data_IF_430138534677
#
_entry.id   IF_430138534677
#
_cell.length_a   1.000
_cell.length_b   1.000
_cell.length_c   1.000
_cell.angle_alpha   90.00
_cell.angle_beta   90.00
_cell.angle_gamma   90.00
#
_symmetry.space_group_name_H-M   'P 1'
#
loop_
_entity.id
_entity.type
_entity.pdbx_description
1 polymer ?
#
# COMPACT_ATOMS: atom_id res chain seq x y z
N UNK A 1 0.49 -18.07 13.89
CA UNK A 1 -0.63 -17.01 13.65
C UNK A 1 -0.57 -17.67 15.38
N UNK A 2 0.18 -16.26 16.16
CA UNK A 2 0.02 -16.45 17.81
C UNK A 2 -0.71 -15.26 18.32
N UNK A 3 -1.56 -14.57 17.42
CA UNK A 3 -2.05 -13.30 17.85
C UNK A 3 -3.03 -12.62 17.02
N UNK A 4 -3.99 -11.94 17.66
CA UNK A 4 -5.14 -11.48 16.54
C UNK A 4 -5.29 -10.68 15.20
N UNK A 5 -3.62 -9.88 15.65
CA UNK A 5 -2.80 -8.91 14.92
C UNK A 5 -2.45 -9.83 13.96
N UNK A 6 -1.57 -10.87 13.82
CA UNK A 6 -1.55 -11.89 12.61
C UNK A 6 -2.76 -12.29 11.63
N UNK A 7 -3.82 -12.79 12.60
CA UNK A 7 -5.13 -13.36 11.87
C UNK A 7 -5.38 -11.74 10.90
N UNK A 8 -5.63 -10.61 11.35
CA UNK A 8 -5.55 -9.49 10.39
C UNK A 8 -5.02 -8.96 9.72
N UNK A 9 -3.90 -8.78 9.69
CA UNK A 9 -2.35 -9.05 8.97
C UNK A 9 -2.63 -10.08 7.63
N UNK A 10 -2.87 -11.20 7.82
CA UNK A 10 -3.21 -12.14 6.90
C UNK A 10 -4.34 -12.10 5.83
N UNK A 11 -5.25 -11.65 6.61
CA UNK A 11 -6.72 -11.77 5.78
C UNK A 11 -6.84 -10.03 4.77
N UNK A 12 -6.31 -9.06 5.53
CA UNK A 12 -5.91 -7.91 4.83
C UNK A 12 -5.91 -7.83 3.60
N UNK A 13 -4.76 -7.54 2.71
CA UNK A 13 -4.39 -8.34 1.95
C UNK A 13 -4.39 -9.52 0.82
N UNK A 14 -4.27 -9.36 -0.57
CA UNK A 14 -3.85 -11.22 -1.27
C UNK A 14 -2.50 -11.45 -0.82
N UNK A 15 -1.74 -11.04 -0.49
CA UNK A 15 -0.98 -11.45 -0.17
C UNK A 15 -0.32 -11.96 1.31
N UNK A 16 -1.17 -12.40 2.12
CA UNK A 16 -1.42 -13.07 2.93
C UNK A 16 -0.75 -14.47 2.87
N UNK A 17 0.53 -15.31 3.88
CA UNK A 17 0.84 -16.38 4.24
C UNK A 17 1.35 -16.20 5.72
N UNK A 18 0.56 -17.05 6.19
CA UNK A 18 0.92 -17.28 7.60
C UNK A 18 2.22 -18.82 7.63
N UNK A 19 2.56 -19.09 6.90
CA UNK A 19 3.92 -19.55 6.84
C UNK A 19 5.28 -18.73 6.62
N UNK A 20 4.68 -17.63 5.98
CA UNK A 20 5.70 -16.42 5.44
C UNK A 20 7.10 -17.43 4.55
N UNK A 21 6.37 -17.99 3.45
CA UNK A 21 7.37 -18.84 2.57
C UNK A 21 8.50 -17.48 1.93
N UNK A 22 8.23 -16.79 1.29
CA UNK A 22 8.80 -15.50 0.88
C UNK A 22 9.41 -14.52 2.31
N UNK A 23 10.57 -14.93 2.44
CA UNK A 23 11.19 -14.99 3.66
C UNK A 23 11.81 -12.89 3.67
N UNK A 24 11.47 -12.21 2.51
CA UNK A 24 11.12 -11.03 1.80
C UNK A 24 9.92 -10.26 2.23
N UNK A 25 8.90 -10.92 2.92
CA UNK A 25 7.69 -10.57 3.32
C UNK A 25 8.13 -9.87 4.56
N UNK A 26 7.82 -8.27 4.87
CA UNK A 26 7.98 -7.75 6.16
C UNK A 26 7.21 -8.39 7.32
N UNK A 27 6.14 -9.51 7.06
CA UNK A 27 5.60 -9.73 8.33
C UNK A 27 4.61 -10.65 7.78
N UNK A 28 2.98 -11.78 7.96
CA UNK A 28 2.69 -12.53 7.78
C UNK A 28 1.09 -12.48 6.43
N UNK A 29 0.95 -11.23 6.64
CA UNK A 29 1.17 -10.07 5.48
C UNK A 29 1.64 -8.57 4.68
N UNK A 30 1.51 -8.03 4.34
CA UNK A 30 2.06 -7.01 3.61
C UNK A 30 1.25 -5.98 3.00
N UNK A 31 2.03 -4.53 2.65
CA UNK A 31 1.54 -3.62 2.34
C UNK A 31 1.81 -3.13 0.71
N UNK A 32 0.52 -3.27 -0.31
CA UNK A 32 0.45 -2.90 -1.55
C UNK A 32 -0.54 -1.89 -2.15
N UNK A 33 0.24 -1.80 -3.09
CA UNK A 33 -0.59 -0.76 -4.19
C UNK A 33 -1.63 -1.67 -5.05
N UNK A 34 -2.50 -0.92 -5.46
CA UNK A 34 -3.65 -1.42 -6.52
C UNK A 34 -3.13 -0.36 -7.94
N UNK A 35 -2.63 -0.87 -8.57
CA UNK A 35 -2.54 -0.07 -10.07
C UNK A 35 -3.38 -0.79 -11.04
N UNK A 36 -4.03 -0.28 -12.16
CA UNK A 36 -4.54 -1.30 -13.41
C UNK A 36 -3.66 -1.38 -14.20
N UNK A 37 -4.23 -2.65 -14.41
CA UNK A 37 -3.45 -3.83 -15.42
C UNK A 37 -2.61 -3.25 -16.07
N UNK A 38 -3.56 -2.25 -17.27
CA UNK A 38 -2.80 -2.23 -18.48
C UNK A 38 -1.88 -0.95 -18.17
N UNK A 39 -1.50 0.01 -16.80
CA UNK A 39 -0.60 0.85 -16.73
C UNK A 39 0.60 0.02 -16.09
N UNK A 40 0.78 -1.02 -15.36
CA UNK A 40 1.25 -1.95 -15.04
C UNK A 40 1.85 -2.35 -15.69
N UNK A 41 1.54 -3.08 -16.55
CA UNK A 41 2.13 -3.71 -18.20
C UNK A 41 2.91 -2.98 -18.83
N UNK A 42 2.81 -1.52 -19.06
CA UNK A 42 2.94 -0.53 -19.48
C UNK A 42 4.08 -0.26 -18.77
N UNK A 43 4.46 -0.02 -17.19
CA UNK A 43 5.37 0.45 -16.59
C UNK A 43 6.81 -0.87 -16.73
N UNK A 44 5.93 -2.03 -17.38
CA UNK A 44 7.03 -3.49 -17.05
C UNK A 44 6.51 -4.06 -15.68
N UNK A 45 5.98 -3.98 -15.06
CA UNK A 45 6.07 -4.29 -13.82
C UNK A 45 4.78 -5.33 -13.80
N UNK A 46 4.67 -6.47 -12.98
CA UNK A 46 4.19 -7.48 -13.31
C UNK A 46 3.04 -7.78 -11.54
N UNK A 47 1.92 -8.44 -11.91
CA UNK A 47 1.39 -8.89 -10.30
C UNK A 47 1.87 -9.34 -9.67
N UNK A 48 1.82 -8.98 -8.41
CA UNK A 48 2.43 -8.84 -7.13
C UNK A 48 3.85 -9.02 -7.28
N UNK A 49 4.76 -8.21 -8.40
CA UNK A 49 5.85 -7.48 -8.44
C UNK A 49 6.12 -6.75 -7.06
N UNK A 50 7.32 -6.43 -6.44
CA UNK A 50 7.45 -5.51 -5.74
C UNK A 50 7.91 -4.00 -6.17
N UNK A 51 7.29 -3.14 -5.66
CA UNK A 51 7.98 -1.71 -6.63
C UNK A 51 7.94 -0.42 -5.45
N UNK A 52 9.14 0.51 -6.40
CA UNK A 52 9.23 1.35 -5.85
C UNK A 52 8.52 2.70 -5.90
N UNK A 53 7.67 3.42 -4.87
CA UNK A 53 6.96 4.24 -4.98
C UNK A 53 7.39 5.43 -4.26
N UNK A 54 7.67 6.75 -5.19
CA UNK A 54 8.36 7.71 -4.75
C UNK A 54 7.79 8.91 -5.10
N UNK A 55 7.28 10.18 -4.37
CA UNK A 55 7.28 11.13 -4.45
C UNK A 55 8.02 11.86 -5.86
N UNK A 56 7.11 13.17 -5.93
CA UNK A 56 7.98 14.07 -6.75
C UNK A 56 9.59 14.48 -5.80
N UNK A 57 10.42 14.29 -6.33
CA UNK A 57 11.90 15.25 -5.48
C UNK A 57 11.76 16.31 -4.91
N UNK A 58 10.55 17.21 -5.30
CA UNK A 58 10.65 18.64 -5.10
C UNK A 58 9.78 18.56 -3.84
N UNK A 59 9.04 17.71 -3.41
CA UNK A 59 8.69 17.10 -1.95
C UNK A 59 9.28 16.15 -1.22
N UNK A 60 10.15 16.48 -1.02
CA UNK A 60 11.51 15.99 -0.19
C UNK A 60 11.15 15.51 1.14
N UNK A 61 11.16 14.34 1.31
CA UNK A 61 10.95 13.27 2.20
C UNK A 61 11.47 14.04 3.86
N UNK A 62 12.83 14.72 3.86
CA UNK A 62 13.10 15.67 4.85
C UNK A 62 13.88 16.81 4.14
N UNK A 63 14.36 17.63 4.67
CA UNK A 63 15.00 18.78 4.71
C UNK A 63 16.53 18.13 5.02
N UNK A 64 17.48 18.72 3.53
CA UNK A 64 18.22 18.03 3.00
C UNK A 64 18.94 16.53 2.79
N UNK A 65 17.78 15.99 2.36
CA UNK A 65 17.89 14.24 2.41
C UNK A 65 18.82 13.98 0.70
N UNK A 66 19.44 15.02 0.43
CA UNK A 66 20.04 15.15 -0.41
C UNK A 66 21.59 14.76 0.15
N UNK A 67 21.85 14.75 1.04
CA UNK A 67 23.35 14.86 2.17
C UNK A 67 22.70 13.80 2.95
N UNK A 68 22.16 12.95 2.79
CA UNK A 68 21.17 11.60 4.06
C UNK A 68 20.93 10.98 3.05
N UNK A 69 21.79 10.32 2.17
CA UNK A 69 21.37 8.65 1.22
C UNK A 69 20.78 7.45 2.28
N UNK A 70 21.16 7.29 3.42
CA UNK A 70 20.64 6.34 3.78
C UNK A 70 19.10 6.23 4.21
N UNK A 71 18.97 8.04 5.17
CA UNK A 71 17.73 8.06 5.03
C UNK A 71 16.36 8.41 4.33
N UNK A 72 17.20 8.88 3.33
CA UNK A 72 16.21 8.92 1.42
C UNK A 72 16.23 7.85 1.13
N UNK A 73 17.05 6.71 1.36
CA UNK A 73 16.39 5.19 0.84
C UNK A 73 15.38 4.75 1.47
N UNK A 74 15.65 4.70 3.13
CA UNK A 74 14.56 4.40 3.70
C UNK A 74 13.49 4.89 3.67
N UNK A 75 13.36 6.23 2.82
CA UNK A 75 11.99 6.81 3.29
C UNK A 75 11.16 6.86 2.06
N UNK A 76 12.20 5.86 1.33
CA UNK A 76 10.92 5.61 0.02
C UNK A 76 10.19 4.26 0.10
N UNK A 77 8.88 4.65 -0.60
CA UNK A 77 7.87 3.47 -0.26
C UNK A 77 8.30 2.05 -1.24
N UNK A 78 8.29 0.77 -0.30
CA UNK A 78 8.14 0.10 -1.33
C UNK A 78 7.16 -1.47 -0.70
N UNK A 79 6.26 -1.87 -1.69
CA UNK A 79 5.48 -2.06 -1.84
C UNK A 79 4.87 -3.26 -2.89
N UNK A 80 4.31 -4.19 -2.54
CA UNK A 80 3.52 -4.94 -4.05
C UNK A 80 2.66 -4.17 -4.68
N UNK A 81 3.01 -4.34 -5.94
CA UNK A 81 1.87 -4.14 -6.78
C UNK A 81 0.79 -5.24 -7.22
N UNK A 82 -0.51 -4.28 -7.03
CA UNK A 82 -1.36 -5.38 -7.31
C UNK A 82 -2.59 -5.30 -8.36
N UNK A 83 -2.84 -6.08 -9.48
CA UNK A 83 -3.39 -6.32 -10.50
C UNK A 83 -5.03 -5.76 -10.17
N UNK A 84 -6.06 -4.30 -10.06
CA UNK A 84 -7.13 -4.05 -10.17
C UNK A 84 -7.66 -3.74 -10.95
N UNK A 85 -8.37 -4.21 -11.80
CA UNK A 85 -8.96 -3.72 -13.10
C UNK A 85 -10.09 -2.41 -12.39
N UNK A 86 -10.53 -2.46 -11.20
CA UNK A 86 -11.54 -1.40 -10.78
C UNK A 86 -10.96 -0.02 -10.32
N UNK A 87 -9.61 -0.14 -10.77
CA UNK A 87 -8.62 1.17 -10.70
C UNK A 87 -8.93 2.27 -12.25
N UNK A 88 -9.53 3.02 -12.09
CA UNK A 88 -9.04 3.60 -13.52
C UNK A 88 -7.50 3.94 -13.56
N UNK A 89 -7.42 4.44 -15.06
CA UNK A 89 -5.97 4.42 -15.46
C UNK A 89 -5.11 5.77 -15.09
N UNK A 90 -4.38 5.62 -15.02
CA UNK A 90 -3.29 7.11 -14.26
C UNK A 90 -3.92 6.96 -12.43
N UNK A 91 -4.55 6.36 -12.24
CA UNK A 91 -4.85 6.46 -10.70
C UNK A 91 -4.41 5.18 -10.07
N UNK A 92 -4.01 5.60 -8.88
CA UNK A 92 -3.57 4.47 -8.06
C UNK A 92 -4.14 4.49 -6.59
N UNK A 93 -4.42 3.28 -5.66
CA UNK A 93 -4.64 3.63 -4.62
C UNK A 93 -4.02 2.36 -3.72
N UNK A 94 -3.67 2.77 -2.46
CA UNK A 94 -2.95 2.27 -1.37
C UNK A 94 -3.85 2.68 -0.29
N UNK A 95 -4.40 1.44 0.42
CA UNK A 95 -5.03 1.29 2.24
C UNK A 95 -3.95 2.42 3.89
N UNK A 96 -4.90 2.99 3.90
CA UNK A 96 -3.94 3.82 5.23
C UNK A 96 -3.65 3.53 6.32
N UNK A 97 -4.20 2.40 6.19
CA UNK A 97 -4.29 1.76 8.01
C UNK A 97 -3.36 0.76 8.07
N UNK A 98 -2.04 0.35 7.41
CA UNK A 98 -0.84 -0.29 7.20
C UNK A 98 0.42 0.58 8.31
N UNK A 99 0.78 -0.83 9.14
CA UNK A 99 2.36 -0.12 9.96
C UNK A 99 3.16 0.18 9.09
N UNK A 100 3.69 1.59 9.17
CA UNK A 100 4.81 2.25 8.30
C UNK A 100 6.14 1.04 8.76
N UNK A 101 7.15 1.36 8.06
CA UNK A 101 8.68 1.03 8.67
C UNK A 101 9.13 2.13 9.55
N UNK A 102 9.99 1.78 10.16
CA UNK A 102 10.61 2.58 11.47
C UNK A 102 11.83 1.78 10.80
N UNK A 103 12.96 2.92 11.45
CA UNK A 103 14.48 2.66 11.68
C UNK A 103 14.29 1.09 12.39
N UNK A 104 14.03 0.81 13.12
CA UNK A 104 14.03 -0.60 13.56
C UNK A 104 13.83 -1.88 12.98
N UNK A 105 12.35 -1.42 12.55
CA UNK A 105 11.76 -2.31 12.06
C UNK A 105 12.33 -2.74 10.65
N UNK A 106 13.05 -1.95 9.94
CA UNK A 106 13.98 -1.64 9.29
C UNK A 106 15.49 -2.58 9.42
N UNK A 107 16.02 -2.08 10.30
CA UNK A 107 17.02 -2.76 11.04
C UNK A 107 17.03 -4.52 11.52
N UNK A 108 15.09 -4.57 11.85
CA UNK A 108 14.92 -5.90 12.14
C UNK A 108 15.08 -6.88 10.82
N UNK A 109 14.32 -6.23 9.85
CA UNK A 109 14.19 -6.90 8.59
C UNK A 109 15.66 -7.75 7.70
N UNK A 110 16.52 -6.43 8.37
CA UNK A 110 17.88 -6.64 7.41
C UNK A 110 18.79 -7.23 8.08
N UNK A 111 18.78 -7.48 9.71
CA UNK A 111 19.45 -7.97 11.02
C UNK A 111 19.04 -9.61 11.03
N UNK A 112 17.71 -9.95 11.07
CA UNK A 112 17.17 -10.61 11.79
C UNK A 112 16.92 -11.99 10.58
N UNK A 113 17.93 -13.46 11.32
CA UNK A 113 17.63 -14.34 10.37
C UNK A 113 16.25 -14.68 9.94
N UNK A 114 15.13 -14.36 10.00
CA UNK A 114 13.68 -14.73 9.94
C UNK A 114 13.36 -13.95 8.35
N UNK A 115 14.21 -12.65 8.45
CA UNK A 115 13.84 -11.47 7.91
C UNK A 115 12.55 -10.61 7.92
N UNK A 116 12.10 -10.57 9.39
CA UNK A 116 10.46 -9.88 10.08
C UNK A 116 11.10 -8.26 10.24
N UNK A 117 10.49 -7.39 9.67
CA UNK A 117 10.47 -6.04 9.90
C UNK A 117 10.11 -5.82 11.15
N UNK A 118 10.18 -6.52 12.09
CA UNK A 118 10.09 -6.48 13.70
C UNK A 118 11.08 -5.76 14.36
N UNK A 119 10.52 -4.50 14.82
CA UNK A 119 11.43 -4.15 16.15
C UNK A 119 12.39 -4.45 16.81
N UNK A 120 13.59 -4.65 17.05
CA UNK A 120 14.40 -5.94 18.21
C UNK A 120 14.11 -5.14 18.94
N UNK A 121 13.78 -3.71 19.38
CA UNK A 121 13.89 -3.00 21.05
C UNK A 121 12.19 -2.79 21.25
N UNK A 122 11.46 -2.94 20.41
CA UNK A 122 10.07 -2.42 20.87
C UNK A 122 9.43 -3.41 20.71
N UNK A 123 9.30 -4.84 19.90
CA UNK A 123 8.42 -5.59 19.21
C UNK A 123 7.55 -4.94 18.35
N UNK A 124 7.83 -3.78 18.29
CA UNK A 124 6.39 -3.42 16.94
C UNK A 124 7.23 -3.74 15.29
N UNK A 125 5.44 -4.37 14.57
CA UNK A 125 6.17 -4.76 13.40
C UNK A 125 5.03 -4.51 12.36
N UNK A 126 6.19 -3.72 11.28
CA UNK A 126 5.91 -3.16 10.29
C UNK A 126 5.30 -3.93 9.03
N UNK A 127 4.23 -3.39 8.33
CA UNK A 127 3.80 -4.15 6.98
C UNK A 127 4.50 -3.64 5.97
N UNK A 128 5.49 -2.96 6.22
CA UNK A 128 6.35 -2.24 5.03
C UNK A 128 7.93 -2.89 5.59
N UNK A 129 8.98 -2.92 4.17
CA UNK A 129 10.14 -2.89 4.69
C UNK A 129 11.23 -1.94 4.70
N UNK A 130 9.99 -0.92 3.69
CA UNK A 130 10.91 0.82 3.81
C UNK A 130 9.53 1.53 3.34
N UNK A 131 9.89 2.96 4.11
CA UNK A 131 8.91 4.14 3.76
C UNK A 131 7.29 3.43 4.11
N UNK A 132 6.22 3.99 4.02
CA UNK A 132 4.74 3.81 4.03
C UNK A 132 3.92 4.02 3.22
N UNK A 133 2.52 4.09 3.13
CA UNK A 133 1.55 4.32 2.44
C UNK A 133 1.83 6.33 2.71
N UNK A 134 2.08 6.64 3.23
CA UNK A 134 2.38 8.36 3.89
C UNK A 134 3.74 8.78 3.38
N UNK A 135 4.60 7.78 2.81
CA UNK A 135 6.36 8.58 2.06
C UNK A 135 6.06 9.02 1.12
N UNK A 136 4.63 9.11 0.56
CA UNK A 136 4.46 9.93 -1.22
C UNK A 136 3.70 10.74 -0.83
N UNK A 137 3.51 11.20 0.56
CA UNK A 137 2.71 12.58 0.64
C UNK A 137 2.81 13.95 1.31
N UNK A 138 2.50 14.70 0.75
CA UNK A 138 2.89 16.21 1.30
C UNK A 138 1.74 16.92 1.67
N UNK A 139 2.03 17.27 3.12
CA UNK A 139 0.74 18.33 3.48
C UNK A 139 0.90 19.96 2.99
N UNK A 140 -0.47 20.01 2.62
CA UNK A 140 -0.62 21.59 1.67
C UNK A 140 -1.64 22.34 2.20
N UNK A 141 -0.69 23.07 3.70
CA UNK A 141 -1.62 23.45 4.27
C UNK A 141 -2.59 25.05 3.01
N UNK A 142 -3.40 24.95 2.86
CA UNK A 142 -4.01 25.99 2.64
C UNK A 142 -4.27 27.26 3.59
N UNK A 143 -3.97 28.66 2.89
CA UNK A 143 -4.03 29.67 3.38
C UNK A 143 -5.20 30.18 3.56
N UNK A 144 -6.32 29.93 3.46
CA UNK A 144 -7.64 29.98 3.75
C UNK A 144 -8.14 29.34 5.03
N UNK A 145 -7.10 28.82 5.23
CA UNK A 145 -7.49 28.10 6.69
C UNK A 145 -6.55 28.46 7.87
N UNK A 146 -5.53 29.41 7.05
CA UNK A 146 -4.91 29.86 8.22
C UNK A 146 -5.48 31.92 8.75
N UNK A 147 -6.39 31.59 8.41
CA UNK A 147 -6.72 33.32 8.74
C UNK A 147 -7.32 33.43 10.47
N UNK A 148 -7.14 34.38 10.69
CA UNK A 148 -7.69 34.80 11.91
C UNK A 148 -9.04 35.55 11.90
N UNK A 149 -9.27 35.57 10.86
CA UNK A 149 -10.51 36.78 10.58
C UNK A 149 -11.99 36.05 9.98
N UNK A 150 -11.56 34.39 10.05
CA UNK A 150 -13.09 33.87 9.51
C UNK A 150 -14.11 33.70 10.69
N UNK A 151 -14.97 34.34 10.84
CA UNK A 151 -16.40 33.79 11.59
C UNK A 151 -16.41 32.69 11.59
N UNK A 152 -16.89 31.56 13.05
CA UNK A 152 -17.00 30.05 12.67
C UNK A 152 -17.62 30.25 14.14
N UNK A 153 -18.51 29.29 14.13
CA UNK A 153 -19.21 28.52 15.09
C UNK A 153 -18.01 27.70 16.19
N UNK A 154 -18.38 27.58 17.20
CA UNK A 154 -17.95 26.81 18.25
C UNK A 154 -17.86 25.64 18.03
N UNK A 155 -17.40 24.57 18.82
CA UNK A 155 -16.76 23.17 18.21
C UNK A 155 -18.88 22.51 19.23
N UNK A 156 -19.09 23.49 20.59
CA UNK A 156 -20.76 23.13 21.09
C UNK A 156 -21.23 24.59 21.66
N UNK A 157 -22.43 24.64 21.57
CA UNK A 157 -23.68 25.74 22.02
C UNK A 157 -23.72 26.81 20.95
N UNK A 158 -23.88 27.68 20.94
CA UNK A 158 -24.17 28.74 20.11
C UNK A 158 -23.32 29.89 20.23
N UNK A 159 -21.83 30.03 20.75
CA UNK A 159 -20.95 30.84 20.40
C UNK A 159 -20.68 31.06 19.26
N UNK A 160 -20.55 32.58 18.84
CA UNK A 160 -19.90 32.70 17.79
C UNK A 160 -18.41 33.27 17.95
N UNK A 161 -17.62 32.84 17.47
CA UNK A 161 -15.93 32.93 16.93
C UNK A 161 -15.29 33.72 16.30
N UNK A 162 -14.39 33.80 16.53
CA UNK A 162 -13.81 34.44 14.85
C UNK A 162 -12.04 33.76 14.84
N UNK A 163 -11.40 33.27 13.64
CA UNK A 163 -10.29 32.91 13.16
C UNK A 163 -10.33 31.61 14.10
N UNK A 164 -8.94 30.83 14.25
CA UNK A 164 -8.32 29.64 14.80
C UNK A 164 -9.62 28.83 15.93
N UNK A 165 -9.47 27.74 15.70
CA UNK A 165 -10.15 26.68 17.06
C UNK A 165 -9.71 25.43 16.36
N UNK A 166 -8.89 24.41 17.08
CA UNK A 166 -8.93 22.69 16.66
C UNK A 166 -10.04 22.54 16.42
N UNK A 167 -10.37 21.41 15.56
CA UNK A 167 -11.02 20.78 15.18
C UNK A 167 -12.78 21.70 14.47
N UNK A 168 -12.50 22.57 14.23
CA UNK A 168 -13.61 23.62 13.87
C UNK A 168 -12.93 24.45 12.54
N UNK A 169 -11.64 25.32 12.49
CA UNK A 169 -11.12 26.21 11.83
C UNK A 169 -10.08 26.13 11.96
N UNK A 170 -8.91 25.26 11.83
CA UNK A 170 -7.16 24.83 11.17
C UNK A 170 -6.95 24.51 10.15
N UNK A 171 -6.42 24.74 10.09
CA UNK A 171 -5.04 24.41 8.41
C UNK A 171 -5.42 22.25 8.84
N UNK A 172 -5.77 21.93 8.27
CA UNK A 172 -5.73 20.39 7.56
C UNK A 172 -4.15 20.26 6.53
N UNK A 173 -3.36 19.12 7.15
CA UNK A 173 -2.78 18.66 6.38
C UNK A 173 -3.45 17.28 5.10
N UNK A 174 -4.27 17.32 5.47
CA UNK A 174 -4.77 15.64 4.84
C UNK A 174 -4.24 15.82 3.05
N UNK A 175 -3.50 14.77 3.26
CA UNK A 175 -3.71 14.41 1.53
C UNK A 175 -4.28 13.80 1.06
N UNK A 176 -5.07 14.74 -0.02
CA UNK A 176 -5.80 14.06 -1.15
C UNK A 176 -5.34 13.36 -1.77
N UNK A 177 -3.98 13.57 -2.97
CA UNK A 177 -3.37 13.30 -4.22
C UNK A 177 -1.96 13.40 -3.79
N UNK A 178 -1.38 12.70 -4.03
CA UNK A 178 0.02 12.63 -4.59
C UNK A 178 0.31 11.94 -5.75
N UNK A 179 1.12 12.91 -6.64
CA UNK A 179 1.98 12.62 -7.83
C UNK A 179 2.99 11.94 -7.89
N UNK A 180 3.32 10.20 -8.02
CA UNK A 180 4.00 9.42 -7.77
C UNK A 180 4.27 8.75 -8.98
N UNK A 181 6.07 8.50 -8.88
CA UNK A 181 7.26 7.91 -9.55
C UNK A 181 6.33 6.08 -9.47
N UNK A 182 6.36 5.17 -9.94
CA UNK A 182 6.28 3.87 -9.75
C UNK A 182 7.32 3.15 -10.38
N UNK A 183 8.23 2.47 -10.00
CA UNK A 183 9.48 1.50 -11.02
C UNK A 183 9.44 0.34 -10.34
N UNK A 184 9.66 -0.57 -10.94
CA UNK A 184 9.46 -2.01 -10.80
C UNK A 184 10.83 -2.55 -9.56
N UNK A 185 10.96 -2.52 -8.40
CA UNK A 185 12.27 -3.43 -7.52
C UNK A 185 12.45 -4.61 -7.78
N UNK A 186 11.73 -5.35 -7.48
CA UNK A 186 11.75 -7.02 -7.06
C UNK A 186 10.92 -7.83 -7.57
N UNK A 187 11.12 -9.30 -8.63
CA UNK A 187 10.16 -10.03 -8.94
C UNK A 187 9.14 -10.69 -8.20
N UNK A 188 7.89 -10.92 -8.11
CA UNK A 188 7.00 -10.75 -7.41
C UNK A 188 7.38 -12.92 -6.64
N UNK A 189 7.79 -13.44 -7.53
CA UNK A 189 8.01 -14.43 -7.36
C UNK A 189 8.39 -15.03 -5.86
N UNK A 190 8.30 -16.20 -4.92
CA UNK A 190 9.16 -16.74 -4.22
C UNK A 190 10.78 -16.65 -4.27
N UNK A 191 11.18 -16.05 -3.34
CA UNK A 191 12.43 -15.93 -3.14
C UNK A 191 12.90 -14.85 -4.26
N UNK A 192 12.50 -13.76 -4.88
CA UNK A 192 12.52 -12.75 -5.58
C UNK A 192 12.80 -13.36 -7.25
N UNK A 193 12.27 -14.69 -7.46
CA UNK A 193 12.42 -15.52 -8.67
C UNK A 193 11.27 -15.66 -9.42
N UNK A 194 11.13 -15.66 -10.19
CA UNK A 194 9.82 -15.71 -11.46
C UNK A 194 8.56 -14.93 -11.05
N UNK A 195 7.44 -15.36 -11.48
CA UNK A 195 6.20 -14.38 -11.00
C UNK A 195 5.34 -14.89 -9.58
N UNK A 196 4.96 -14.48 -9.73
CA UNK A 196 3.94 -14.44 -7.89
C UNK A 196 2.96 -15.90 -8.70
N UNK A 197 2.82 -16.91 -7.50
CA UNK A 197 2.45 -17.96 -7.95
C UNK A 197 0.75 -18.24 -8.61
N UNK A 198 -0.27 -17.03 -8.21
CA UNK A 198 -1.35 -17.08 -8.81
C UNK A 198 -1.00 -16.45 -9.87
N UNK A 199 -0.49 -15.61 -10.41
CA UNK A 199 -0.14 -15.44 -11.69
C UNK A 199 0.19 -16.41 -12.98
N UNK A 200 1.37 -17.29 -12.21
CA UNK A 200 1.62 -18.32 -12.59
C UNK A 200 0.62 -19.32 -13.34
N UNK A 201 -0.48 -19.50 -11.99
CA UNK A 201 -1.53 -20.28 -11.93
C UNK A 201 -2.81 -19.79 -13.21
N UNK A 202 -2.37 -18.79 -13.38
CA UNK A 202 -3.57 -18.15 -14.77
C UNK A 202 -4.70 -17.35 -13.78
N UNK A 203 -5.07 -16.71 -12.33
CA UNK A 203 -5.76 -16.45 -11.37
C UNK A 203 -5.86 -15.28 -10.85
N UNK A 204 -5.20 -14.47 -12.04
CA UNK A 204 -4.47 -12.92 -11.83
C UNK A 204 -5.27 -12.60 -12.99
N UNK A 205 -5.71 -10.74 -13.15
CA UNK A 205 -6.16 -10.11 -14.13
C UNK A 205 -5.22 -10.01 -15.51
N UNK A 206 -5.44 -10.38 -16.62
CA UNK A 206 -4.69 -10.47 -17.66
C UNK A 206 -3.94 -11.60 -18.09
N UNK A 207 -3.62 -12.67 -17.37
CA UNK A 207 -3.42 -14.11 -16.66
C UNK A 207 -3.82 -14.91 -16.97
N UNK A 208 -5.16 -15.05 -16.82
CA UNK A 208 -6.30 -15.87 -17.24
C UNK A 208 -6.20 -17.20 -17.52
N UNK A 209 -5.96 -17.95 -17.09
CA UNK A 209 -5.69 -19.49 -17.68
C UNK A 209 -7.23 -19.79 -18.48
N UNK A 210 -7.52 -20.85 -19.21
CA UNK A 210 -8.33 -21.53 -20.24
C UNK A 210 -9.49 -21.69 -18.87
N UNK A 211 -9.17 -22.87 -17.64
CA UNK A 211 -10.18 -22.97 -16.51
C UNK A 211 -10.92 -21.52 -16.17
N UNK A 212 -10.02 -20.40 -15.72
CA UNK A 212 -10.29 -18.85 -15.42
C UNK A 212 -11.44 -18.51 -16.34
N UNK A 213 -10.99 -18.52 -17.64
CA UNK A 213 -12.12 -18.04 -18.82
C UNK A 213 -12.89 -18.54 -18.81
N UNK A 214 -13.23 -19.81 -18.82
CA UNK A 214 -14.28 -20.38 -19.09
C UNK A 214 -15.36 -20.90 -17.50
N UNK A 215 -14.76 -20.65 -16.37
CA UNK A 215 -15.60 -19.95 -15.52
C UNK A 215 -15.89 -18.52 -15.69
N UNK A 216 -15.27 -17.55 -15.71
CA UNK A 216 -16.07 -16.56 -15.94
C UNK A 216 -17.02 -16.20 -17.24
N UNK A 217 -17.00 -17.23 -17.95
CA UNK A 217 -17.97 -17.07 -19.11
C UNK A 217 -18.92 -17.99 -18.56
N UNK A 218 -19.14 -18.79 -17.25
CA UNK A 218 -20.40 -19.39 -16.47
C UNK A 218 -20.11 -20.73 -16.98
N UNK A 219 -19.23 -20.85 -18.13
CA UNK A 219 -19.44 -22.46 -18.77
C UNK A 219 -19.14 -23.60 -17.42
N UNK A 220 -19.20 -23.67 -15.76
CA UNK A 220 -19.17 -25.00 -15.06
C UNK A 220 -20.76 -25.00 -14.30
N UNK A 221 -21.53 -24.17 -14.95
CA UNK A 221 -23.17 -24.63 -14.45
C UNK A 221 -23.23 -25.56 -15.16
N UNK A 222 -23.92 -26.66 -14.55
CA UNK A 222 -24.79 -27.68 -15.44
C UNK A 222 -26.14 -27.31 -15.68
N UNK A 223 -26.62 -26.79 -16.17
CA UNK A 223 -28.39 -26.34 -16.78
C UNK A 223 -28.75 -27.41 -16.54
N UNK A 224 -29.32 -27.99 -15.32
CA UNK A 224 -30.14 -28.96 -15.04
C UNK A 224 -31.28 -29.17 -16.10
N UNK A 225 -31.59 -30.01 -16.82
CA UNK A 225 -31.91 -30.13 -17.79
C UNK A 225 -33.38 -30.85 -16.51
N UNK A 226 -34.58 -29.90 -16.01
CA UNK A 226 -35.75 -29.37 -15.57
C UNK A 226 -36.40 -30.45 -16.68
N UNK A 227 -36.94 -31.56 -16.42
CA UNK A 227 -37.97 -32.14 -17.26
C UNK A 227 -39.48 -32.02 -16.42
N UNK A 228 -39.73 -31.02 -17.55
CA UNK A 228 -41.07 -30.95 -17.09
C UNK A 228 -41.67 -31.83 -17.38
N UNK A 229 -42.55 -32.43 -16.42
CA UNK A 229 -43.07 -34.29 -16.53
C UNK A 229 -44.86 -33.41 -16.72
#
# INVERSE_FOLDING_TARGET
MRDLTDQIAVLFGPFGDIYRRDRRSPWVGEGYVDINPDDARELGIDDGDYVWIDSDPSDRPFRGWQKDRKNAAFSRLLCRARYYPGTPRGVTRMWFNMYGATPGSHEGHTTRPDGLARNPRTGYQAMFRSGSHQSATRGWLKPTWMTDSLVRKGLFGQEIGKGFLPDVHCPTGAPRESIVRITRAEPGGLEGKGRWRPVELGLRPRYESEAMRRYLAGGFIDAGTGKEG
#
